data_IF_921979246095
#
_entry.id   IF_921979246095
#
_cell.length_a   1.000
_cell.length_b   1.000
_cell.length_c   1.000
_cell.angle_alpha   90.00
_cell.angle_beta   90.00
_cell.angle_gamma   90.00
#
_symmetry.space_group_name_H-M   'P 1'
#
loop_
_entity.id
_entity.type
_entity.pdbx_description
1 polymer ?
#
# COMPACT_ATOMS: atom_id res chain seq x y z
N UNK A 1 -20.33 -28.16 9.08
CA UNK A 1 -20.37 -27.51 7.59
C UNK A 1 -18.79 -27.94 7.12
N UNK A 2 -18.57 -28.94 6.11
CA UNK A 2 -17.28 -29.91 5.53
C UNK A 2 -17.19 -29.27 4.18
N UNK A 3 -18.02 -29.18 3.74
CA UNK A 3 -18.50 -29.35 2.09
C UNK A 3 -17.76 -27.94 1.69
N UNK A 4 -17.91 -26.76 2.19
CA UNK A 4 -17.29 -25.48 2.37
C UNK A 4 -15.92 -25.36 2.05
N UNK A 5 -15.16 -26.30 3.31
CA UNK A 5 -13.63 -25.82 3.35
C UNK A 5 -12.78 -26.21 2.24
N UNK A 6 -13.21 -27.67 1.72
CA UNK A 6 -12.67 -28.35 1.21
C UNK A 6 -12.98 -27.60 -0.50
N UNK A 7 -13.68 -26.95 -0.56
CA UNK A 7 -13.84 -25.61 -1.98
C UNK A 7 -12.70 -24.91 -2.17
N UNK A 8 -12.77 -24.32 -0.92
CA UNK A 8 -11.96 -23.12 -0.41
C UNK A 8 -10.33 -23.34 -0.19
N UNK A 9 -9.47 -24.63 -0.24
CA UNK A 9 -8.69 -25.56 0.06
C UNK A 9 -8.12 -25.35 -1.58
N UNK A 10 -8.96 -26.44 -2.57
CA UNK A 10 -9.03 -26.27 -3.86
C UNK A 10 -8.75 -25.03 -4.60
N UNK A 11 -9.47 -24.01 -4.30
CA UNK A 11 -9.16 -22.38 -4.91
C UNK A 11 -8.02 -21.84 -4.15
N UNK A 12 -7.41 -21.73 -2.79
CA UNK A 12 -6.35 -21.77 -2.65
C UNK A 12 -5.14 -22.21 -3.16
N UNK A 13 -5.05 -23.26 -3.44
CA UNK A 13 -4.31 -24.28 -3.93
C UNK A 13 -4.07 -23.86 -5.56
N UNK A 14 -4.63 -23.66 -6.39
CA UNK A 14 -4.90 -22.94 -7.53
C UNK A 14 -4.10 -21.50 -7.58
N UNK A 15 -4.14 -21.10 -6.87
CA UNK A 15 -4.24 -19.74 -6.62
C UNK A 15 -2.53 -19.40 -6.04
N UNK A 16 -2.00 -20.69 -5.40
CA UNK A 16 -0.68 -21.08 -5.15
C UNK A 16 0.29 -21.39 -6.18
N UNK A 17 -0.52 -22.44 -7.16
CA UNK A 17 0.71 -22.68 -8.62
C UNK A 17 0.35 -21.70 -9.04
N UNK A 18 -0.74 -20.68 -9.35
CA UNK A 18 -0.73 -19.69 -10.55
C UNK A 18 0.48 -18.75 -10.20
N UNK A 19 0.01 -18.12 -8.58
CA UNK A 19 1.25 -17.47 -8.45
C UNK A 19 2.78 -17.59 -8.41
N UNK A 20 2.90 -19.20 -8.34
CA UNK A 20 4.43 -19.45 -8.12
C UNK A 20 4.47 -19.75 -10.21
N UNK A 21 3.90 -19.75 -11.39
CA UNK A 21 4.25 -19.70 -12.11
C UNK A 21 4.70 -18.44 -12.65
N UNK A 22 3.22 -17.20 -12.06
CA UNK A 22 3.44 -16.21 -12.37
C UNK A 22 4.78 -15.24 -11.99
N UNK A 23 5.57 -15.94 -10.65
CA UNK A 23 6.85 -15.62 -10.12
C UNK A 23 7.80 -15.75 -11.03
N UNK A 24 7.71 -16.94 -11.87
CA UNK A 24 8.60 -17.85 -12.55
C UNK A 24 8.80 -17.03 -14.07
N UNK A 25 7.65 -16.59 -14.73
CA UNK A 25 7.42 -15.44 -15.75
C UNK A 25 8.34 -14.14 -15.19
N UNK A 26 7.84 -14.01 -14.31
CA UNK A 26 8.07 -12.32 -13.82
C UNK A 26 9.57 -12.44 -14.08
N UNK A 27 10.49 -13.56 -13.24
CA UNK A 27 11.86 -13.85 -13.10
C UNK A 27 12.49 -13.78 -14.71
N UNK A 28 11.77 -14.51 -15.73
CA UNK A 28 12.37 -14.62 -16.84
C UNK A 28 12.26 -13.08 -17.52
N UNK A 29 10.97 -12.51 -17.15
CA UNK A 29 10.86 -11.54 -17.74
C UNK A 29 12.14 -10.10 -17.93
N UNK A 30 12.04 -10.46 -16.12
CA UNK A 30 13.36 -9.40 -15.31
C UNK A 30 14.66 -9.29 -15.85
N UNK A 31 15.21 -10.95 -16.11
CA UNK A 31 16.22 -11.05 -16.82
C UNK A 31 16.38 -10.69 -18.27
N UNK A 32 15.13 -10.85 -19.23
CA UNK A 32 15.80 -10.81 -20.14
C UNK A 32 15.55 -9.38 -20.52
N UNK A 33 14.57 -8.28 -19.42
CA UNK A 33 15.12 -6.77 -19.72
C UNK A 33 16.59 -6.39 -19.43
N UNK A 34 17.14 -7.20 -18.47
CA UNK A 34 18.13 -6.79 -17.62
C UNK A 34 19.01 -6.74 -18.86
N UNK A 35 19.21 -8.06 -19.87
CA UNK A 35 20.24 -8.25 -20.70
C UNK A 35 20.38 -7.30 -21.63
N UNK A 36 18.69 -6.59 -22.22
CA UNK A 36 18.79 -5.81 -22.82
C UNK A 36 19.14 -4.63 -22.93
N UNK A 37 18.80 -4.17 -21.43
CA UNK A 37 19.49 -2.89 -20.83
C UNK A 37 20.69 -2.76 -20.63
N UNK A 38 21.41 -4.26 -20.23
CA UNK A 38 23.29 -4.50 -20.01
C UNK A 38 23.65 -3.94 -21.57
N UNK A 39 23.00 -4.54 -22.61
CA UNK A 39 23.73 -4.12 -24.12
C UNK A 39 23.25 -2.78 -24.95
N UNK A 40 22.29 -1.97 -23.51
CA UNK A 40 21.91 -0.34 -24.24
C UNK A 40 22.94 0.69 -23.37
N UNK A 41 23.82 0.05 -22.37
CA UNK A 41 24.53 1.02 -21.76
C UNK A 41 25.65 1.47 -22.38
N UNK A 42 26.02 2.95 -22.60
CA UNK A 42 26.95 3.22 -23.17
C UNK A 42 28.41 3.28 -23.17
N UNK A 43 28.32 2.50 -24.38
CA UNK A 43 29.75 1.84 -24.73
C UNK A 43 29.80 0.01 -24.04
N UNK A 44 28.76 -0.33 -24.31
CA UNK A 44 28.52 -1.72 -23.81
C UNK A 44 29.08 -2.13 -22.78
N UNK A 45 29.58 -1.28 -21.85
CA UNK A 45 29.59 -1.50 -20.44
C UNK A 45 29.29 -1.91 -19.31
N UNK A 46 29.60 -3.10 -18.48
CA UNK A 46 29.05 -3.02 -17.28
C UNK A 46 29.03 -2.33 -16.52
N UNK A 47 27.38 -2.39 -15.38
CA UNK A 47 27.39 -1.39 -13.99
C UNK A 47 28.47 -1.76 -13.54
N UNK A 48 29.14 -0.43 -12.96
CA UNK A 48 30.02 0.11 -12.34
C UNK A 48 28.94 -0.67 -10.49
N UNK A 49 29.73 -0.88 -9.64
CA UNK A 49 29.58 -1.14 -8.29
C UNK A 49 28.53 0.38 -7.52
N UNK A 50 28.92 1.33 -7.96
CA UNK A 50 28.10 2.05 -7.47
C UNK A 50 26.82 2.45 -7.90
N UNK A 51 26.75 2.23 -9.27
CA UNK A 51 25.75 2.12 -9.70
C UNK A 51 24.44 0.88 -9.27
N UNK A 52 25.07 -0.36 -8.87
CA UNK A 52 24.56 -1.20 -8.80
C UNK A 52 23.65 -0.70 -7.45
N UNK A 53 24.55 -0.26 -6.26
CA UNK A 53 24.64 0.14 -4.95
C UNK A 53 23.32 1.11 -4.93
N UNK A 54 22.98 2.02 -6.16
CA UNK A 54 22.05 3.12 -6.38
C UNK A 54 21.15 2.57 -6.85
N UNK A 55 20.95 1.31 -7.41
CA UNK A 55 19.61 0.42 -8.03
C UNK A 55 19.20 0.02 -6.87
N UNK A 56 20.13 -0.46 -5.86
CA UNK A 56 19.22 -1.69 -4.95
C UNK A 56 19.02 -0.64 -3.53
N UNK A 57 19.35 0.40 -3.80
CA UNK A 57 18.67 1.89 -3.07
C UNK A 57 17.49 2.15 -3.23
N UNK A 58 17.35 2.43 -4.35
CA UNK A 58 16.11 2.42 -5.16
C UNK A 58 15.12 1.10 -5.05
N UNK A 59 15.78 0.33 -5.29
CA UNK A 59 14.29 -0.73 -5.08
C UNK A 59 14.15 -1.00 -3.61
N UNK A 60 14.58 -0.91 -2.86
CA UNK A 60 14.27 -0.52 -1.07
C UNK A 60 13.43 0.41 -0.88
N UNK A 61 13.32 1.76 -2.09
CA UNK A 61 12.36 2.79 -1.86
C UNK A 61 10.79 2.59 -2.46
N UNK A 62 11.26 1.76 -3.68
CA UNK A 62 10.07 0.68 -4.17
C UNK A 62 9.43 -0.13 -3.75
N UNK A 63 9.98 -0.93 -2.69
CA UNK A 63 9.70 -1.96 -1.76
C UNK A 63 8.58 -1.14 -0.73
N UNK A 64 9.32 -0.45 0.30
CA UNK A 64 8.49 0.34 0.80
C UNK A 64 7.78 1.32 0.48
N UNK A 65 7.40 1.98 -0.56
CA UNK A 65 6.26 2.80 -1.29
C UNK A 65 5.12 1.56 -1.72
N UNK A 66 5.35 -0.06 -1.78
CA UNK A 66 4.60 -1.37 -2.28
C UNK A 66 3.99 -1.67 -1.02
N UNK A 67 4.56 -1.78 0.33
CA UNK A 67 3.89 -2.35 1.42
C UNK A 67 3.09 -0.91 2.20
N UNK A 68 3.36 -0.11 1.54
CA UNK A 68 2.98 1.19 2.04
C UNK A 68 1.64 1.38 1.49
N UNK A 69 2.03 1.23 0.34
CA UNK A 69 0.09 1.06 -0.39
C UNK A 69 -0.83 0.04 -0.04
N UNK A 70 -0.67 -1.39 0.14
CA UNK A 70 -1.36 -2.21 0.71
C UNK A 70 -1.45 -1.88 1.97
N UNK A 71 -1.23 -1.18 3.06
CA UNK A 71 -1.47 -0.42 3.81
C UNK A 71 -2.44 0.62 3.89
N UNK A 72 -2.19 1.42 2.98
CA UNK A 72 -3.01 2.78 2.67
C UNK A 72 -4.56 2.10 2.38
N UNK A 73 -4.44 1.01 1.56
CA UNK A 73 -5.89 0.88 0.75
C UNK A 73 -6.96 0.08 2.11
N UNK A 74 -6.00 -0.22 3.42
CA UNK A 74 -6.73 -0.56 4.36
C UNK A 74 -7.43 0.17 5.20
N UNK A 75 -9.09 -0.13 6.11
CA UNK A 75 -9.90 0.33 6.94
C UNK A 75 -9.09 0.61 7.62
N UNK A 76 -9.43 2.54 8.21
CA UNK A 76 -8.12 2.77 9.01
C UNK A 76 -6.60 2.65 9.08
N UNK A 77 -6.49 2.89 7.93
CA UNK A 77 -4.75 3.29 7.48
C UNK A 77 -4.23 4.81 8.21
N UNK A 78 -5.46 5.64 8.13
CA UNK A 78 -5.01 7.04 8.07
C UNK A 78 -4.52 6.87 9.60
N UNK A 79 -4.81 5.34 10.52
CA UNK A 79 -4.27 5.94 12.51
C UNK A 79 -2.98 4.56 11.87
N UNK A 80 -2.92 3.37 11.43
CA UNK A 80 -2.08 2.37 11.02
C UNK A 80 -0.56 2.92 10.52
N UNK A 81 -0.87 3.63 9.46
CA UNK A 81 0.42 4.04 8.82
C UNK A 81 1.61 4.80 10.12
N UNK A 82 0.93 6.25 10.57
CA UNK A 82 1.40 7.23 11.46
C UNK A 82 2.19 5.78 12.86
N UNK A 83 1.17 4.79 13.24
CA UNK A 83 1.56 4.12 14.41
C UNK A 83 2.89 3.00 13.86
N UNK A 84 2.61 2.60 12.82
CA UNK A 84 3.67 1.74 11.87
C UNK A 84 5.18 2.61 11.90
N UNK A 85 4.62 3.48 11.68
CA UNK A 85 5.76 4.71 11.18
C UNK A 85 6.74 5.16 12.78
N UNK A 86 5.82 5.42 13.91
CA UNK A 86 6.56 5.43 15.12
C UNK A 86 6.73 3.99 16.07
N UNK A 87 6.66 2.47 15.39
CA UNK A 87 6.93 1.60 15.82
C UNK A 87 8.17 1.25 15.00
N UNK A 88 8.40 1.75 14.13
CA UNK A 88 9.53 1.39 12.88
C UNK A 88 10.57 2.04 13.83
N UNK A 89 10.74 3.37 14.00
CA UNK A 89 11.29 4.34 14.22
C UNK A 89 12.26 4.04 15.85
N UNK A 90 11.25 3.51 16.76
CA UNK A 90 11.54 2.94 17.86
C UNK A 90 13.24 1.76 17.63
N UNK A 91 12.77 1.12 16.69
CA UNK A 91 13.80 0.13 16.45
C UNK A 91 14.40 0.37 15.02
N UNK A 92 14.89 1.77 15.20
CA UNK A 92 15.73 2.28 13.87
C UNK A 92 15.64 1.95 12.37
N UNK A 93 14.16 1.15 12.09
CA UNK A 93 14.01 1.44 10.99
C UNK A 93 12.71 2.30 10.04
N UNK A 94 13.68 3.05 9.23
CA UNK A 94 12.62 4.17 8.47
C UNK A 94 11.65 3.48 7.37
N UNK A 95 10.51 3.80 7.85
CA UNK A 95 9.25 2.83 7.19
C UNK A 95 9.28 4.11 5.98
N UNK A 96 9.35 4.86 6.02
CA UNK A 96 8.48 5.97 4.66
C UNK A 96 9.94 5.83 4.01
N UNK A 97 9.93 5.98 2.36
CA UNK A 97 10.50 5.90 1.50
C UNK A 97 11.82 7.63 1.24
N UNK A 98 12.71 7.75 0.95
CA UNK A 98 13.66 8.57 1.03
C UNK A 98 12.79 9.70 0.73
N UNK A 99 11.76 9.59 -0.64
CA UNK A 99 11.11 10.86 -0.76
C UNK A 99 10.33 11.52 0.11
N UNK A 100 9.52 10.95 0.75
CA UNK A 100 8.70 11.05 1.93
C UNK A 100 9.54 11.69 3.20
N UNK A 101 10.66 11.92 2.93
CA UNK A 101 11.19 12.08 4.65
C UNK A 101 11.39 13.62 4.30
N UNK A 102 11.01 14.33 4.65
CA UNK A 102 11.22 15.81 4.79
C UNK A 102 12.16 16.43 5.88
N UNK A 103 12.73 16.98 5.60
CA UNK A 103 14.24 17.17 6.87
C UNK A 103 14.00 18.34 7.99
N UNK A 104 12.38 18.12 7.79
CA UNK A 104 11.62 18.45 9.14
C UNK A 104 11.93 17.61 10.37
N UNK A 105 12.57 18.01 11.64
CA UNK A 105 12.36 16.99 13.02
C UNK A 105 10.99 16.89 13.16
N UNK A 106 11.03 15.54 13.46
CA UNK A 106 9.72 14.59 13.54
C UNK A 106 8.71 15.33 14.42
N UNK A 107 7.93 15.85 13.87
CA UNK A 107 6.88 16.84 15.17
C UNK A 107 6.11 15.31 15.73
N UNK A 108 6.53 15.40 16.49
CA UNK A 108 5.72 14.08 17.58
C UNK A 108 4.15 14.59 17.63
N UNK A 109 2.97 14.04 17.08
CA UNK A 109 1.99 14.53 16.81
C UNK A 109 1.28 14.88 18.16
N UNK A 110 0.89 16.67 18.05
CA UNK A 110 0.58 17.23 19.08
C UNK A 110 -0.83 16.72 19.68
N UNK A 111 -1.00 16.32 20.59
CA UNK A 111 -2.44 15.62 21.37
C UNK A 111 -3.94 16.58 20.44
N UNK A 112 -3.58 17.51 20.14
CA UNK A 112 -4.59 18.70 18.98
C UNK A 112 -4.33 17.96 17.39
N UNK A 113 -3.59 17.45 17.04
CA UNK A 113 -3.95 16.97 15.36
C UNK A 113 -4.16 15.53 15.61
N UNK A 114 -4.43 14.93 16.53
CA UNK A 114 -5.20 13.85 16.72
C UNK A 114 -6.05 14.00 17.04
N UNK A 115 -6.94 14.68 17.79
CA UNK A 115 -8.05 15.40 18.18
C UNK A 115 -8.90 16.05 16.99
N UNK A 116 -8.04 16.69 16.07
CA UNK A 116 -8.47 16.92 14.89
C UNK A 116 -8.75 16.30 13.73
N UNK A 117 -8.12 15.14 13.68
CA UNK A 117 -8.36 14.17 12.77
C UNK A 117 -9.18 13.02 13.13
N UNK A 118 -9.72 13.49 14.43
CA UNK A 118 -10.74 12.32 15.30
C UNK A 118 -11.71 13.15 14.70
N UNK A 119 -12.23 14.45 14.73
CA UNK A 119 -13.15 15.26 14.51
C UNK A 119 -13.42 15.31 12.90
N UNK A 120 -12.63 15.29 12.09
CA UNK A 120 -13.14 15.24 11.09
C UNK A 120 -13.45 13.45 10.53
N UNK A 121 -13.04 12.90 10.92
CA UNK A 121 -13.54 11.18 10.99
C UNK A 121 -15.44 11.25 11.33
N UNK A 122 -15.70 11.71 12.51
CA UNK A 122 -16.68 11.90 13.04
C UNK A 122 -17.66 12.97 12.00
N UNK A 123 -17.44 14.16 11.70
CA UNK A 123 -17.67 14.93 10.92
C UNK A 123 -17.90 14.35 9.22
N UNK A 124 -17.16 13.09 8.52
CA UNK A 124 -17.63 12.77 7.44
C UNK A 124 -19.08 11.39 7.53
N UNK A 125 -18.63 10.83 8.88
CA UNK A 125 -19.58 10.08 9.65
C UNK A 125 -21.18 10.55 9.25
N UNK A 126 -21.06 11.87 9.80
CA UNK A 126 -22.96 12.04 9.74
C UNK A 126 -23.17 12.90 9.45
N UNK A 127 -22.61 12.98 7.62
CA UNK A 127 -22.69 13.66 6.51
C UNK A 127 -23.60 12.67 5.50
N UNK A 128 -23.45 11.55 6.05
CA UNK A 128 -24.18 10.05 4.79
C UNK A 128 -25.93 9.89 5.77
N UNK A 129 -25.90 9.94 6.80
CA UNK A 129 -27.47 10.01 7.65
C UNK A 129 -28.13 10.91 7.37
N UNK A 130 -28.57 11.58 5.76
CA UNK A 130 -29.82 11.97 6.16
C UNK A 130 -30.66 11.12 5.75
N UNK A 131 -31.62 10.91 6.60
CA UNK A 131 -33.05 10.26 6.34
C UNK A 131 -34.08 11.19 4.85
N UNK A 132 -33.97 10.27 3.98
CA UNK A 132 -35.06 10.39 2.66
C UNK A 132 -36.17 10.80 3.20
N UNK A 133 -37.08 12.05 3.22
CA UNK A 133 -38.37 12.74 3.48
C UNK A 133 -39.10 11.33 2.93
N UNK A 134 -40.23 10.85 3.73
CA UNK A 134 -40.92 9.92 3.76
C UNK A 134 -42.14 10.25 2.21
N UNK A 135 -42.45 10.15 2.07
CA UNK A 135 -43.80 10.12 0.47
C UNK A 135 -44.92 10.57 1.08
N UNK A 136 -45.12 12.20 0.68
CA UNK A 136 -46.64 12.80 0.90
C UNK A 136 -47.82 11.74 0.64
N UNK A 137 -48.82 11.91 1.97
CA UNK A 137 -50.00 10.89 1.58
C UNK A 137 -50.68 12.09 0.89
N UNK A 138 -50.96 11.67 -0.70
CA UNK A 138 -52.08 12.30 -1.04
C UNK A 138 -53.64 11.70 -1.33
N UNK A 139 -54.11 11.90 -0.94
CA UNK A 139 -55.77 11.59 -0.37
C UNK A 139 -56.09 11.35 -1.96
N UNK A 140 -57.41 10.63 -1.80
CA UNK A 140 -58.18 9.96 -3.20
C UNK A 140 -58.72 11.03 -3.50
N UNK A 141 -58.42 11.47 -5.03
CA UNK A 141 -59.72 12.18 -5.55
C UNK A 141 -60.90 11.09 -5.70
N UNK A 142 -61.82 11.94 -5.46
CA UNK A 142 -63.34 11.34 -5.35
C UNK A 142 -63.65 11.38 -6.67
#
# INVERSE_FOLDING_TARGET
>A
MPIEFERYSKVFDRVMVGLSKERQETKEMVRTFFEALTQKLPNGRKPEAHEIRAAIEQLKDVHKIAALLLLAITPGSVVTVPMLCAFGRRFGIEVLPSSFQSNEPALAPTPEALEEAGQQLEQGVIAEAKPEPEPEDTPPSV
#
